data_IF_522384601070
#
_entry.id   IF_522384601070
#
_cell.length_a   1.000
_cell.length_b   1.000
_cell.length_c   1.000
_cell.angle_alpha   90.00
_cell.angle_beta   90.00
_cell.angle_gamma   90.00
#
_symmetry.space_group_name_H-M   'P 1'
#
loop_
_entity.id
_entity.type
_entity.pdbx_description
1 polymer ?
#
# COMPACT_ATOMS: atom_id res chain seq x y z
N UNK A 1 -13.71 32.29 2.28
CA UNK A 1 -12.23 32.06 1.84
C UNK A 1 -11.51 31.22 2.90
N UNK A 2 -10.68 30.21 2.45
CA UNK A 2 -10.24 29.75 3.34
C UNK A 2 -9.08 30.27 4.18
N UNK A 3 -9.12 30.36 5.27
CA UNK A 3 -7.79 31.01 6.26
C UNK A 3 -6.64 30.43 6.93
N UNK A 4 -6.87 29.17 6.77
CA UNK A 4 -5.50 27.91 7.42
C UNK A 4 -4.38 27.97 6.36
N UNK A 5 -3.26 26.88 7.05
CA UNK A 5 -2.14 26.55 6.18
C UNK A 5 -2.61 25.72 5.03
N UNK A 6 -2.13 25.59 3.75
CA UNK A 6 -2.30 24.77 2.65
C UNK A 6 -1.37 24.81 2.16
N UNK A 7 -0.76 23.16 2.03
CA UNK A 7 0.22 22.58 1.72
C UNK A 7 -0.35 21.23 0.59
N UNK A 8 0.42 21.60 -0.29
CA UNK A 8 0.58 20.30 -1.53
C UNK A 8 1.70 19.08 -1.57
N UNK A 9 1.19 17.96 -1.64
CA UNK A 9 1.62 16.71 -1.03
C UNK A 9 3.25 16.46 -1.43
N UNK A 10 3.10 17.57 -3.19
CA UNK A 10 4.61 17.17 -4.03
C UNK A 10 5.46 18.26 -3.89
N UNK A 11 5.20 19.08 -2.54
CA UNK A 11 5.72 19.90 -2.40
C UNK A 11 5.57 20.10 -0.63
N UNK A 12 5.84 19.25 -0.03
CA UNK A 12 5.81 18.57 1.49
C UNK A 12 6.75 19.65 2.26
N UNK A 13 7.05 20.49 2.92
CA UNK A 13 7.75 21.28 3.80
C UNK A 13 8.71 20.41 4.09
N UNK A 14 10.58 20.61 4.02
CA UNK A 14 11.63 19.57 4.21
C UNK A 14 11.23 19.47 5.93
N UNK A 15 10.83 20.78 6.46
CA UNK A 15 11.25 19.80 8.02
C UNK A 15 9.83 19.65 8.77
N UNK A 16 8.90 19.12 7.41
CA UNK A 16 7.55 18.54 8.55
C UNK A 16 6.46 19.82 8.30
N UNK A 17 5.80 19.11 8.58
CA UNK A 17 4.11 20.23 9.42
C UNK A 17 3.84 19.77 10.73
N UNK A 18 3.78 20.53 11.55
CA UNK A 18 3.36 20.08 12.70
C UNK A 18 1.88 20.06 12.63
N UNK A 19 1.31 18.71 13.15
CA UNK A 19 -0.08 18.54 13.13
C UNK A 19 -0.60 18.06 14.40
N UNK A 20 -0.02 18.43 15.02
CA UNK A 20 -0.42 17.43 16.39
C UNK A 20 -1.57 18.34 16.92
N UNK A 21 -2.43 18.25 17.11
CA UNK A 21 -3.92 18.85 18.04
C UNK A 21 -4.82 19.69 16.62
N UNK A 22 -4.49 19.86 15.24
CA UNK A 22 -4.67 20.14 14.30
C UNK A 22 -5.83 19.98 13.68
N UNK A 23 -7.33 20.22 13.18
CA UNK A 23 -8.21 20.10 12.34
C UNK A 23 -7.91 19.91 11.07
N UNK A 24 -7.39 18.56 10.54
CA UNK A 24 -6.53 18.79 8.94
C UNK A 24 -7.93 17.92 7.82
N UNK A 25 -8.02 18.79 7.21
CA UNK A 25 -8.45 18.39 5.51
C UNK A 25 -7.40 17.95 4.50
N UNK A 26 -7.80 16.76 3.91
CA UNK A 26 -7.30 16.00 2.97
C UNK A 26 -7.53 16.06 1.64
N UNK A 27 -7.26 16.35 1.10
CA UNK A 27 -8.06 16.61 -0.67
C UNK A 27 -8.21 15.30 -1.83
N UNK A 28 -8.91 14.68 -1.92
CA UNK A 28 -7.67 13.24 -2.58
C UNK A 28 -7.57 11.86 -1.94
N UNK A 29 -7.90 10.95 -3.10
CA UNK A 29 -7.48 9.69 -1.74
C UNK A 29 -7.00 8.63 -3.39
N UNK A 30 -6.20 9.27 -3.79
CA UNK A 30 -5.22 8.58 -4.60
C UNK A 30 -3.65 8.31 -4.26
N UNK A 31 -2.82 7.33 -4.26
CA UNK A 31 -1.69 6.42 -3.51
C UNK A 31 -1.35 7.74 -2.55
N UNK A 32 -0.59 8.92 -2.74
CA UNK A 32 -0.67 9.84 -1.89
C UNK A 32 -1.05 10.28 -1.02
N UNK A 33 -2.43 10.58 -1.37
CA UNK A 33 -3.65 11.15 -0.12
C UNK A 33 -3.48 9.76 1.05
N UNK A 34 -3.96 8.96 0.36
CA UNK A 34 -4.21 7.39 1.31
C UNK A 34 -2.84 7.02 2.29
N UNK A 35 -1.66 7.06 1.39
CA UNK A 35 -0.45 7.19 2.57
C UNK A 35 -0.51 8.55 3.62
N UNK A 36 -0.86 9.75 2.98
CA UNK A 36 -0.77 10.62 3.92
C UNK A 36 -2.20 10.67 4.85
N UNK A 37 -3.34 10.29 4.47
CA UNK A 37 -4.47 10.54 5.73
C UNK A 37 -4.02 9.15 6.92
N UNK A 38 -3.69 8.13 6.09
CA UNK A 38 -3.03 7.19 7.06
C UNK A 38 -1.19 7.49 8.39
N UNK A 39 -0.49 8.17 7.53
CA UNK A 39 0.22 8.82 9.01
C UNK A 39 -0.14 9.67 9.59
N UNK A 40 -0.78 10.62 9.12
CA UNK A 40 -1.10 11.71 9.90
C UNK A 40 -2.52 11.50 11.20
N UNK A 41 -3.16 10.31 10.68
CA UNK A 41 -4.55 9.98 11.43
C UNK A 41 -4.42 10.36 13.34
N UNK A 42 -3.34 8.60 13.27
CA UNK A 42 -3.19 9.37 14.98
C UNK A 42 -2.61 10.57 15.54
N UNK A 43 -2.27 11.58 14.73
CA UNK A 43 -1.58 12.82 15.26
C UNK A 43 -2.19 14.03 15.16
N UNK A 44 -3.54 13.96 14.41
CA UNK A 44 -4.34 14.78 14.18
C UNK A 44 -5.65 15.01 15.49
N UNK A 45 -6.10 16.04 15.88
CA UNK A 45 -7.42 16.44 16.60
C UNK A 45 -8.49 15.65 15.53
N UNK A 46 -8.46 16.18 14.47
CA UNK A 46 -9.49 16.10 13.62
C UNK A 46 -9.24 15.56 12.16
N UNK A 47 -9.63 14.45 11.18
CA UNK A 47 -9.44 14.57 10.41
C UNK A 47 -10.66 14.59 9.42
N UNK A 48 -10.45 14.99 8.21
CA UNK A 48 -11.62 15.44 7.31
C UNK A 48 -10.83 14.74 5.84
N UNK A 49 -11.49 14.00 5.10
CA UNK A 49 -11.14 13.61 3.81
C UNK A 49 -12.10 13.70 2.74
N UNK A 50 -12.06 14.48 2.04
CA UNK A 50 -12.42 15.06 0.67
C UNK A 50 -12.35 14.23 -0.84
N UNK A 51 -13.21 13.56 -1.10
CA UNK A 51 -13.36 12.35 -1.88
C UNK A 51 -13.84 12.24 -2.65
N UNK A 52 -13.72 13.00 -4.31
CA UNK A 52 -14.40 12.82 -5.25
C UNK A 52 -15.04 11.54 -6.24
N UNK A 53 -13.45 10.55 -6.47
CA UNK A 53 -14.15 9.09 -6.90
C UNK A 53 -13.37 8.20 -5.56
N UNK A 54 -14.14 7.30 -5.64
CA UNK A 54 -13.62 6.42 -4.54
C UNK A 54 -12.53 5.43 -5.15
N UNK A 55 -11.74 5.25 -4.04
CA UNK A 55 -10.38 4.37 -4.69
C UNK A 55 -10.37 2.95 -3.84
N UNK A 56 -9.99 1.58 -4.30
CA UNK A 56 -9.88 0.58 -3.43
C UNK A 56 -8.39 0.47 -2.97
N UNK A 57 -8.57 0.73 -1.89
CA UNK A 57 -7.53 0.29 -1.31
C UNK A 57 -7.26 -0.92 -0.36
N UNK A 58 -6.14 -1.39 -0.57
CA UNK A 58 -5.64 -2.68 0.34
C UNK A 58 -4.45 -2.37 1.52
N UNK A 59 -4.49 -3.18 2.93
CA UNK A 59 -3.53 -3.27 3.25
C UNK A 59 -2.02 -3.11 2.54
N UNK A 60 -0.94 -2.57 2.73
CA UNK A 60 -0.11 -2.82 2.65
C UNK A 60 1.18 -3.23 3.24
N UNK A 61 0.89 -3.84 4.55
CA UNK A 61 1.80 -4.57 5.50
C UNK A 61 3.13 -3.84 5.95
N UNK A 62 3.17 -2.49 6.01
CA UNK A 62 4.83 -2.18 6.14
C UNK A 62 4.77 -2.58 7.36
N UNK A 63 6.38 -2.80 7.50
CA UNK A 63 7.41 -3.58 8.37
C UNK A 63 8.55 -3.73 7.85
N UNK A 64 9.43 -3.89 8.47
CA UNK A 64 10.82 -4.38 8.22
C UNK A 64 10.85 -5.53 7.00
N UNK A 65 12.29 -5.36 6.21
CA UNK A 65 12.32 -6.09 5.21
C UNK A 65 12.14 -7.44 5.34
N UNK A 66 11.57 -8.50 4.95
CA UNK A 66 11.88 -10.58 5.33
C UNK A 66 13.24 -10.44 5.65
N UNK A 67 13.43 -11.09 6.33
CA UNK A 67 14.96 -11.78 6.38
C UNK A 67 15.21 -12.88 5.24
N UNK A 68 13.98 -13.62 5.24
CA UNK A 68 14.28 -14.96 3.89
C UNK A 68 14.24 -13.88 3.03
N UNK A 69 13.60 -12.52 2.26
CA UNK A 69 14.37 -12.15 1.13
C UNK A 69 15.34 -11.45 1.18
N UNK A 70 15.84 -11.02 2.24
CA UNK A 70 17.47 -10.63 2.31
C UNK A 70 18.16 -11.66 2.28
N UNK A 71 17.78 -12.60 2.73
CA UNK A 71 19.05 -14.20 2.84
C UNK A 71 19.29 -14.65 1.20
N UNK A 72 17.68 -14.39 0.36
CA UNK A 72 17.47 -14.84 -0.65
C UNK A 72 18.69 -13.94 -1.42
N UNK A 73 18.34 -12.63 -1.46
CA UNK A 73 18.89 -11.36 -2.36
C UNK A 73 20.46 -11.47 -2.43
N UNK A 74 21.02 -11.97 -1.02
CA UNK A 74 22.39 -11.81 -0.58
C UNK A 74 23.19 -13.13 -0.89
N UNK A 75 22.34 -14.39 -0.79
CA UNK A 75 22.78 -15.63 -1.81
C UNK A 75 23.47 -15.50 -3.21
N UNK A 76 22.17 -14.69 -3.77
CA UNK A 76 23.00 -14.30 -5.11
C UNK A 76 22.37 -13.44 -5.81
N UNK A 77 22.49 -12.19 -5.73
CA UNK A 77 22.16 -11.00 -6.08
C UNK A 77 21.50 -10.94 -7.40
N UNK A 78 22.47 -11.25 -8.27
CA UNK A 78 21.97 -10.99 -10.10
C UNK A 78 20.75 -12.45 -10.23
N UNK A 79 20.92 -13.40 -9.91
CA UNK A 79 19.68 -14.35 -9.97
C UNK A 79 18.74 -13.54 -9.41
N UNK A 80 18.69 -13.44 -8.26
CA UNK A 80 17.54 -12.33 -7.28
C UNK A 80 16.88 -11.05 -8.28
N UNK A 81 17.96 -10.46 -8.83
CA UNK A 81 17.59 -9.05 -10.14
C UNK A 81 16.84 -9.24 -11.49
N UNK A 82 17.74 -11.11 -11.81
CA UNK A 82 16.57 -11.24 -12.56
C UNK A 82 15.19 -12.05 -12.66
N UNK A 83 15.33 -12.71 -11.68
CA UNK A 83 13.84 -13.20 -11.35
C UNK A 83 12.91 -12.11 -11.13
N UNK A 84 13.54 -10.66 -10.34
CA UNK A 84 12.58 -10.04 -9.96
C UNK A 84 12.50 -9.35 -11.53
N UNK A 85 12.96 -9.05 -12.83
CA UNK A 85 12.80 -8.56 -13.88
C UNK A 85 11.73 -9.31 -14.52
N UNK A 86 11.89 -10.66 -14.18
CA UNK A 86 10.97 -11.48 -15.09
C UNK A 86 9.82 -11.68 -14.86
N UNK A 87 9.08 -11.43 -13.78
CA UNK A 87 8.06 -11.03 -12.79
C UNK A 87 7.08 -10.28 -13.28
N UNK A 88 5.75 -10.49 -12.92
CA UNK A 88 4.80 -9.78 -12.97
C UNK A 88 5.08 -8.23 -12.95
N UNK A 89 5.15 -7.90 -13.62
CA UNK A 89 5.42 -5.96 -12.85
C UNK A 89 6.38 -5.71 -12.48
N UNK A 90 7.34 -6.62 -12.83
CA UNK A 90 8.83 -6.45 -12.07
C UNK A 90 8.66 -6.01 -10.87
N UNK A 91 7.81 -6.86 -10.04
CA UNK A 91 8.03 -6.66 -8.25
C UNK A 91 8.69 -7.28 -7.64
N UNK A 92 8.96 -8.32 -8.42
CA UNK A 92 9.46 -10.20 -7.87
C UNK A 92 8.78 -10.73 -6.95
N UNK A 93 7.58 -10.34 -7.21
CA UNK A 93 6.19 -11.40 -6.88
C UNK A 93 5.61 -12.85 -7.54
N UNK A 94 5.20 -13.52 -6.76
CA UNK A 94 5.17 -14.68 -7.23
C UNK A 94 3.45 -14.68 -7.61
N UNK A 95 2.54 -14.94 -9.38
CA UNK A 95 1.93 -15.09 -9.48
C UNK A 95 0.98 -15.90 -9.37
N UNK A 96 -0.02 -16.09 -9.00
CA UNK A 96 -0.98 -17.16 -8.97
C UNK A 96 -1.42 -17.25 -10.60
N UNK A 97 -1.20 -18.78 -10.47
CA UNK A 97 -1.54 -19.52 -11.80
C UNK A 97 -3.27 -19.74 -11.79
N UNK A 98 -3.73 -19.41 -10.51
CA UNK A 98 -5.31 -20.18 -9.86
C UNK A 98 -6.49 -19.47 -10.35
N UNK A 99 -7.28 -19.63 -11.56
CA UNK A 99 -8.17 -18.30 -11.82
C UNK A 99 -9.11 -18.38 -10.40
N UNK A 100 -9.33 -17.46 -10.37
CA UNK A 100 -10.60 -16.98 -9.05
C UNK A 100 -12.01 -17.88 -9.15
N UNK A 101 -12.80 -18.10 -10.51
CA UNK A 101 -13.38 -18.55 -10.80
C UNK A 101 -13.53 -20.28 -11.10
N UNK A 102 -12.22 -20.74 -10.56
CA UNK A 102 -12.25 -22.05 -10.38
C UNK A 102 -12.22 -22.25 -8.99
N UNK A 103 -12.39 -22.10 -8.15
CA UNK A 103 -12.98 -22.15 -6.87
C UNK A 103 -13.79 -21.85 -6.40
N UNK A 104 -14.20 -22.42 -5.51
CA UNK A 104 -15.51 -22.28 -4.33
C UNK A 104 -15.95 -20.74 -4.16
N UNK A 105 -16.87 -20.14 -3.77
CA UNK A 105 -16.91 -18.80 -3.32
C UNK A 105 -16.27 -18.77 -1.80
N UNK A 106 -16.32 -19.70 -1.01
CA UNK A 106 -15.58 -19.55 0.51
C UNK A 106 -14.26 -19.98 0.82
N UNK A 107 -13.54 -20.76 0.01
CA UNK A 107 -12.38 -20.47 -0.89
C UNK A 107 -11.77 -19.34 -1.17
N UNK A 108 -12.19 -19.23 -2.00
CA UNK A 108 -12.29 -17.46 -2.31
C UNK A 108 -11.60 -16.68 -1.22
N UNK A 109 -12.86 -16.42 -0.61
CA UNK A 109 -12.96 -15.28 0.46
C UNK A 109 -11.92 -15.56 1.73
N UNK A 110 -11.65 -17.00 1.55
CA UNK A 110 -10.38 -17.27 2.85
C UNK A 110 -8.73 -16.99 2.71
N UNK A 111 -9.19 -17.52 0.72
CA UNK A 111 -7.36 -16.50 0.15
C UNK A 111 -7.50 -14.89 0.04
N UNK A 112 -8.83 -14.34 0.02
CA UNK A 112 -8.48 -12.88 0.17
C UNK A 112 -8.69 -12.28 1.41
N UNK A 113 -9.43 -12.85 2.46
CA UNK A 113 -9.10 -13.01 3.68
C UNK A 113 -7.83 -12.91 4.20
N UNK A 114 -7.00 -14.15 3.99
CA UNK A 114 -5.25 -14.52 4.35
C UNK A 114 -4.67 -13.30 3.98
N UNK A 115 -4.52 -13.12 2.49
CA UNK A 115 -3.94 -12.18 2.02
C UNK A 115 -3.99 -10.80 2.40
N UNK A 116 -5.18 -9.84 2.69
CA UNK A 116 -5.50 -8.93 3.61
C UNK A 116 -4.75 -9.10 5.23
N UNK A 117 -4.96 -9.83 5.73
CA UNK A 117 -4.09 -9.75 6.87
C UNK A 117 -2.82 -9.69 6.83
N UNK A 118 -1.92 -10.55 5.58
CA UNK A 118 -0.58 -10.34 5.48
C UNK A 118 -0.56 -8.97 5.05
N UNK A 119 -1.12 -8.50 4.46
CA UNK A 119 -0.92 -7.11 3.37
C UNK A 119 -0.01 -7.50 2.67
N UNK A 120 0.74 -6.22 1.56
CA UNK A 120 1.81 -6.28 0.48
C UNK A 120 1.11 -6.03 -0.42
N UNK A 121 0.50 -5.02 -0.48
CA UNK A 121 -0.41 -4.23 -1.57
C UNK A 121 -0.49 -4.82 -3.11
N UNK A 122 0.59 -5.04 -3.70
CA UNK A 122 -0.04 -5.60 -5.08
C UNK A 122 0.23 -7.17 -4.88
N UNK A 123 0.98 -7.65 -4.15
CA UNK A 123 0.74 -8.93 -3.33
C UNK A 123 -0.60 -9.77 -3.72
N UNK A 124 -1.43 -8.71 -2.79
CA UNK A 124 -3.17 -8.68 -2.76
C UNK A 124 -3.41 -9.37 -4.24
N UNK A 125 -3.20 -8.74 -4.89
CA UNK A 125 -3.65 -8.70 -6.92
C UNK A 125 -3.07 -9.80 -7.74
N UNK A 126 -1.75 -10.31 -7.19
CA UNK A 126 -1.16 -11.14 -8.23
C UNK A 126 -0.76 -12.53 -7.69
N UNK A 127 -0.64 -12.37 -6.15
CA UNK A 127 -0.53 -13.87 -5.48
C UNK A 127 -1.65 -14.18 -5.16
N UNK A 128 -2.55 -13.68 -4.97
CA UNK A 128 -4.15 -15.11 -4.83
C UNK A 128 -4.90 -15.10 -5.88
N UNK A 129 -5.19 -14.71 -7.10
CA UNK A 129 -5.52 -15.43 -8.44
C UNK A 129 -5.05 -14.93 -9.55
N UNK A 130 -5.02 -15.95 -10.65
CA UNK A 130 -4.33 -15.08 -12.07
C UNK A 130 -5.76 -15.02 -13.07
#
# INVERSE_FOLDING_TARGET
SYRGELHHAARWPAGGVDLAGKRVGVLGTGSTGIQVITAIAPEVEQLVVLQRTPQYVVPLGCGPFPETKRARMDADREAYVRWALDSAAVFGLEESSTPAMSVSASERERVFEAAWQRGGGFGFMLETFG
#
